data_IF_404788063629
#
_entry.id   IF_404788063629
#
_cell.length_a   1.000
_cell.length_b   1.000
_cell.length_c   1.000
_cell.angle_alpha   90.00
_cell.angle_beta   90.00
_cell.angle_gamma   90.00
#
_symmetry.space_group_name_H-M   'P 1'
#
loop_
_entity.id
_entity.type
_entity.pdbx_description
1 polymer ?
#
# COMPACT_ATOMS: atom_id res chain seq x y z
N UNK A 1 -7.30 24.13 -21.89
CA UNK A 1 -5.84 25.02 -22.33
C UNK A 1 -7.35 26.41 -22.89
N UNK A 2 -6.49 27.79 -23.07
CA UNK A 2 -7.63 28.50 -23.67
C UNK A 2 -6.68 28.28 -24.85
N UNK A 3 -8.03 28.71 -25.89
CA UNK A 3 -7.47 29.13 -27.38
C UNK A 3 -6.43 30.26 -27.57
N UNK A 4 -6.15 31.31 -26.47
CA UNK A 4 -4.59 32.39 -27.17
C UNK A 4 -3.57 32.04 -26.90
N UNK A 5 -3.35 30.76 -25.84
CA UNK A 5 -2.33 30.21 -25.52
C UNK A 5 -1.82 29.17 -26.63
N UNK A 6 -2.60 28.37 -27.29
CA UNK A 6 -2.33 27.64 -27.87
C UNK A 6 -1.86 28.05 -29.07
N UNK A 7 -2.50 29.49 -30.02
CA UNK A 7 -2.01 30.17 -31.03
C UNK A 7 -0.53 30.63 -31.05
N UNK A 8 0.09 31.57 -29.43
CA UNK A 8 0.87 31.59 -29.14
C UNK A 8 2.00 30.55 -29.72
N UNK A 9 2.19 29.40 -29.44
CA UNK A 9 2.87 28.38 -29.16
C UNK A 9 3.20 27.78 -30.72
N UNK A 10 1.81 27.83 -31.45
CA UNK A 10 1.85 27.62 -33.24
C UNK A 10 2.56 28.50 -33.87
N UNK A 11 2.59 29.74 -33.62
CA UNK A 11 3.14 30.75 -34.14
C UNK A 11 4.90 30.78 -33.90
N UNK A 12 5.40 30.06 -33.07
CA UNK A 12 6.70 29.79 -33.04
C UNK A 12 7.35 28.97 -33.11
N UNK A 13 6.55 27.90 -33.96
CA UNK A 13 6.85 26.27 -34.58
C UNK A 13 6.78 25.18 -33.21
N UNK A 14 6.15 25.65 -32.17
CA UNK A 14 6.67 24.86 -31.37
C UNK A 14 5.91 23.40 -31.37
N UNK A 15 7.06 22.59 -31.56
CA UNK A 15 7.06 20.96 -32.30
C UNK A 15 5.75 20.14 -30.92
N UNK A 16 4.75 20.20 -31.17
CA UNK A 16 3.86 19.58 -29.89
C UNK A 16 4.32 17.95 -30.10
N UNK A 17 4.81 17.19 -30.62
CA UNK A 17 5.63 15.68 -30.74
C UNK A 17 6.17 15.23 -29.59
N UNK A 18 7.22 16.54 -29.19
CA UNK A 18 7.92 16.91 -28.39
C UNK A 18 7.09 16.36 -26.59
N UNK A 19 5.94 17.36 -26.79
CA UNK A 19 5.02 17.35 -25.57
C UNK A 19 4.03 15.87 -26.06
N UNK A 20 4.54 14.90 -26.56
CA UNK A 20 3.55 13.60 -26.63
C UNK A 20 3.42 13.13 -25.79
N UNK A 21 2.65 13.70 -24.86
CA UNK A 21 2.48 12.74 -23.45
C UNK A 21 1.44 11.61 -23.88
N UNK A 22 2.23 10.31 -23.70
CA UNK A 22 1.96 8.77 -24.00
C UNK A 22 0.37 8.86 -23.72
N UNK A 23 -0.48 8.88 -24.76
CA UNK A 23 -1.63 8.43 -24.48
C UNK A 23 -1.93 7.83 -23.49
N UNK A 24 -3.45 7.55 -22.79
CA UNK A 24 -3.78 6.19 -21.72
C UNK A 24 -3.78 5.69 -22.32
N UNK A 25 -4.17 4.78 -22.78
CA UNK A 25 -3.84 3.45 -23.95
C UNK A 25 -2.40 3.03 -23.80
N UNK A 26 -0.95 3.83 -24.25
CA UNK A 26 -0.28 3.82 -24.24
C UNK A 26 0.57 3.55 -22.92
N UNK A 27 0.23 4.46 -21.82
CA UNK A 27 0.77 3.86 -20.36
C UNK A 27 0.02 2.75 -20.14
N UNK A 28 -0.98 2.65 -20.40
CA UNK A 28 -1.86 1.25 -20.09
C UNK A 28 -0.76 0.26 -20.72
N UNK A 29 -0.26 0.64 -21.58
CA UNK A 29 0.42 -0.61 -22.34
C UNK A 29 1.03 -0.77 -21.37
N UNK A 30 2.36 0.45 -21.04
CA UNK A 30 3.29 0.18 -20.26
C UNK A 30 3.47 -0.52 -18.81
N UNK A 31 2.22 0.26 -18.26
CA UNK A 31 1.83 -1.56 -17.58
C UNK A 31 1.44 -2.44 -17.31
N UNK A 32 1.00 -2.86 -18.11
CA UNK A 32 0.77 -4.19 -18.47
C UNK A 32 2.35 -5.09 -19.02
N UNK A 33 3.21 -4.41 -19.26
CA UNK A 33 4.31 -4.72 -19.32
C UNK A 33 5.01 -4.59 -18.39
N UNK A 34 4.97 -3.89 -17.42
CA UNK A 34 5.38 -3.54 -15.98
C UNK A 34 5.00 -4.71 -15.19
N UNK A 35 3.83 -4.90 -15.23
CA UNK A 35 2.95 -6.41 -14.71
C UNK A 35 3.93 -7.79 -14.61
N UNK A 36 4.14 -7.82 -16.27
CA UNK A 36 4.30 -8.60 -16.83
C UNK A 36 6.06 -9.44 -16.02
N UNK A 37 6.55 -8.61 -15.67
CA UNK A 37 7.87 -8.28 -15.12
C UNK A 37 8.03 -8.61 -13.61
N UNK A 38 7.26 -7.78 -13.01
CA UNK A 38 7.14 -7.60 -11.73
C UNK A 38 6.01 -8.74 -10.92
N UNK A 39 4.86 -9.11 -11.60
CA UNK A 39 3.90 -9.63 -11.60
C UNK A 39 2.60 -8.95 -10.76
N UNK A 40 3.07 -7.97 -9.78
CA UNK A 40 1.91 -7.09 -9.74
C UNK A 40 2.18 -5.67 -10.05
N UNK A 41 1.07 -4.72 -10.17
CA UNK A 41 0.71 -3.13 -10.46
C UNK A 41 1.24 -2.40 -9.42
N UNK A 42 1.92 -2.44 -8.61
CA UNK A 42 2.77 -1.49 -7.35
C UNK A 42 3.74 -1.12 -7.71
N UNK A 43 3.08 -0.05 -8.76
CA UNK A 43 4.75 0.91 -9.41
C UNK A 43 4.86 2.00 -7.76
N UNK A 44 6.69 2.01 -8.08
CA UNK A 44 6.85 2.94 -7.33
C UNK A 44 6.89 4.23 -7.60
N UNK A 45 6.34 5.06 -6.76
CA UNK A 45 6.13 6.64 -6.95
C UNK A 45 7.18 7.46 -7.75
N UNK A 46 8.49 7.09 -7.68
CA UNK A 46 9.54 7.80 -8.30
C UNK A 46 10.31 7.09 -9.26
N UNK A 47 9.24 5.83 -9.95
CA UNK A 47 9.18 5.03 -11.07
C UNK A 47 9.30 6.56 -12.38
N UNK A 48 10.07 6.68 -13.29
CA UNK A 48 10.34 7.71 -14.30
C UNK A 48 8.73 8.27 -14.81
N UNK A 49 8.74 6.87 -15.61
CA UNK A 49 7.53 7.23 -16.65
C UNK A 49 6.21 6.68 -15.72
N UNK A 50 5.90 5.21 -15.14
CA UNK A 50 4.45 5.16 -14.87
C UNK A 50 4.41 5.68 -13.52
N UNK A 51 5.06 6.27 -12.76
CA UNK A 51 4.89 6.69 -11.34
C UNK A 51 4.23 7.82 -11.49
N UNK A 52 4.24 8.58 -12.27
CA UNK A 52 3.14 9.90 -11.91
C UNK A 52 1.78 9.84 -12.99
N UNK A 53 1.92 8.64 -13.86
CA UNK A 53 0.41 8.62 -14.47
C UNK A 53 -0.31 7.59 -13.38
N UNK A 54 0.81 6.62 -12.58
CA UNK A 54 -0.24 5.69 -11.52
C UNK A 54 -1.10 6.77 -10.77
N UNK A 55 -0.24 7.73 -10.07
CA UNK A 55 -0.68 8.53 -8.92
C UNK A 55 -1.90 9.61 -9.61
N UNK A 56 -1.53 10.02 -10.84
CA UNK A 56 -3.00 10.48 -11.59
C UNK A 56 -4.37 9.44 -11.44
N UNK A 57 -3.94 8.22 -12.33
CA UNK A 57 -5.06 7.25 -11.86
C UNK A 57 -5.86 7.50 -10.71
N UNK A 58 -4.91 6.89 -9.69
CA UNK A 58 -5.81 7.20 -8.13
C UNK A 58 -6.05 8.45 -7.77
N UNK A 59 -5.70 9.11 -8.15
CA UNK A 59 -6.58 10.16 -7.81
C UNK A 59 -7.93 10.81 -8.66
N UNK A 60 -7.63 10.48 -9.54
CA UNK A 60 -8.91 10.75 -10.47
C UNK A 60 -10.08 9.64 -10.68
N UNK A 61 -9.98 8.34 -10.17
CA UNK A 61 -10.77 7.34 -10.04
C UNK A 61 -12.49 7.27 -9.95
N UNK A 62 -12.93 8.63 -9.45
CA UNK A 62 -13.89 9.31 -9.61
C UNK A 62 -14.31 10.09 -10.18
N UNK A 63 -13.71 10.78 -11.15
CA UNK A 63 -13.78 11.48 -12.75
C UNK A 63 -13.65 10.74 -13.92
N UNK A 64 -12.84 9.32 -13.94
CA UNK A 64 -12.43 8.37 -14.57
C UNK A 64 -13.68 7.77 -15.14
N UNK A 65 -13.00 7.85 -16.45
CA UNK A 65 -14.57 6.63 -17.34
C UNK A 65 -14.57 5.46 -16.62
N UNK A 66 -15.35 4.52 -16.82
CA UNK A 66 -16.18 3.14 -16.35
C UNK A 66 -15.12 2.56 -17.21
N UNK A 67 -14.88 2.50 -18.67
CA UNK A 67 -13.91 1.52 -19.44
C UNK A 67 -12.89 1.52 -19.06
N UNK A 68 -12.20 2.46 -18.28
CA UNK A 68 -10.69 2.40 -17.81
C UNK A 68 -10.60 1.91 -16.57
N UNK A 69 -11.77 2.35 -15.91
CA UNK A 69 -11.57 1.72 -14.22
C UNK A 69 -11.58 0.11 -14.60
N UNK A 70 -12.46 -0.23 -15.29
CA UNK A 70 -12.61 -1.84 -15.58
C UNK A 70 -11.00 -2.28 -16.17
N UNK A 71 -10.93 -1.44 -17.65
CA UNK A 71 -9.65 -2.19 -17.57
C UNK A 71 -7.90 -1.80 -16.46
N UNK A 72 -8.15 -1.36 -15.63
CA UNK A 72 -7.45 -1.31 -14.64
C UNK A 72 -7.80 -2.17 -13.61
N UNK A 73 -8.82 -2.47 -13.39
CA UNK A 73 -9.46 -3.47 -12.54
C UNK A 73 -9.19 -4.64 -12.79
N UNK A 74 -9.17 -4.92 -14.17
CA UNK A 74 -8.76 -6.60 -14.72
C UNK A 74 -7.37 -6.81 -14.44
N UNK A 75 -6.92 -6.04 -14.89
CA UNK A 75 -5.47 -5.90 -14.41
C UNK A 75 -4.78 -5.89 -13.28
N UNK A 76 -5.42 -6.07 -11.81
CA UNK A 76 -5.25 -6.04 -10.90
C UNK A 76 -4.69 -4.71 -9.63
N UNK A 77 -5.27 -3.36 -10.45
CA UNK A 77 -4.75 -2.10 -10.14
C UNK A 77 -4.50 -2.13 -8.70
N UNK A 78 -3.87 -1.50 -8.39
CA UNK A 78 -4.05 -1.35 -6.53
C UNK A 78 -4.32 0.20 -6.61
N UNK A 79 -5.34 0.80 -6.21
CA UNK A 79 -6.29 1.91 -6.31
C UNK A 79 -5.67 2.31 -4.83
N UNK A 80 -6.08 1.49 -3.63
CA UNK A 80 -5.28 2.45 -2.72
C UNK A 80 -3.87 1.16 -2.05
N UNK A 81 -2.83 1.79 -2.00
CA UNK A 81 -1.75 1.74 -1.68
C UNK A 81 -1.53 1.21 -0.30
N UNK A 82 -2.04 2.38 0.56
CA UNK A 82 -1.97 2.17 2.13
C UNK A 82 -2.68 0.92 2.34
N UNK A 83 -4.08 0.76 2.16
CA UNK A 83 -4.89 -0.63 2.06
C UNK A 83 -4.23 -2.30 1.78
N UNK A 84 -3.83 -1.66 0.81
CA UNK A 84 -2.99 -3.63 0.03
C UNK A 84 -1.75 -3.27 1.18
N UNK A 85 -1.13 -2.63 1.41
CA UNK A 85 0.30 -3.06 2.08
C UNK A 85 -0.17 -2.96 3.75
N UNK A 86 -1.29 -2.24 4.19
CA UNK A 86 -1.59 -2.68 5.33
C UNK A 86 -2.23 -4.52 5.22
N UNK A 87 -2.93 -5.01 3.99
CA UNK A 87 -3.35 -6.50 4.29
C UNK A 87 -2.41 -7.25 3.73
N UNK A 88 -1.24 -7.06 3.06
CA UNK A 88 -0.26 -7.58 2.88
C UNK A 88 0.31 -8.05 4.68
N UNK A 89 0.80 -6.65 5.09
CA UNK A 89 1.63 -7.01 6.36
C UNK A 89 0.72 -7.91 6.97
N UNK A 90 -0.52 -7.69 7.38
CA UNK A 90 -1.73 -8.56 8.02
C UNK A 90 -1.37 -10.23 7.73
N UNK A 91 -1.32 -10.33 6.21
CA UNK A 91 -0.96 -11.82 6.16
C UNK A 91 -0.03 -12.19 6.36
N UNK A 92 1.35 -11.89 6.16
CA UNK A 92 2.45 -12.01 6.72
C UNK A 92 2.50 -12.13 7.62
N UNK A 93 2.05 -11.33 9.33
CA UNK A 93 1.96 -11.78 10.62
C UNK A 93 1.05 -13.02 10.79
N UNK A 94 -0.08 -13.35 10.02
CA UNK A 94 -0.86 -14.41 10.47
C UNK A 94 0.37 -15.84 9.95
N UNK A 95 0.94 -15.51 8.90
CA UNK A 95 1.96 -16.77 8.42
C UNK A 95 2.96 -17.10 9.40
N UNK A 96 3.43 -15.53 9.96
CA UNK A 96 4.46 -15.58 11.12
C UNK A 96 3.51 -16.31 12.38
N UNK A 97 2.77 -15.95 13.04
CA UNK A 97 2.28 -16.68 13.90
C UNK A 97 1.86 -18.24 13.53
N UNK A 98 1.58 -18.56 12.57
CA UNK A 98 1.11 -20.04 12.41
C UNK A 98 2.64 -20.88 12.70
N UNK A 99 3.61 -20.29 11.46
CA UNK A 99 4.96 -20.81 12.03
C UNK A 99 5.34 -20.55 13.07
N UNK A 100 5.63 -19.56 14.18
CA UNK A 100 6.17 -19.37 15.02
C UNK A 100 5.44 -18.96 16.69
N UNK A 101 3.97 -19.78 16.49
CA UNK A 101 3.58 -19.70 17.85
C UNK A 101 3.09 -18.37 18.25
N UNK A 102 3.48 -17.15 17.73
CA UNK A 102 3.66 -15.92 18.49
C UNK A 102 3.77 -14.52 17.71
N UNK A 103 3.51 -13.22 17.67
CA UNK A 103 3.37 -12.51 16.74
C UNK A 103 5.05 -11.74 17.18
N UNK A 104 5.63 -11.87 18.31
CA UNK A 104 7.19 -11.28 18.42
C UNK A 104 8.03 -11.53 17.11
N UNK A 105 7.63 -10.50 16.16
CA UNK A 105 8.89 -9.99 14.40
C UNK A 105 9.80 -8.89 15.08
N UNK A 106 11.16 -9.21 15.17
CA UNK A 106 12.28 -8.16 15.42
C UNK A 106 11.83 -6.94 14.62
N UNK A 107 12.15 -6.18 15.62
CA UNK A 107 11.96 -4.67 14.78
C UNK A 107 12.95 -4.31 13.74
N UNK A 108 13.54 -5.14 13.67
CA UNK A 108 14.96 -4.80 12.54
C UNK A 108 13.96 -4.95 11.03
N UNK A 109 13.23 -6.00 11.32
CA UNK A 109 12.42 -6.52 10.36
C UNK A 109 11.34 -5.82 10.04
N UNK A 110 10.83 -5.33 8.44
CA UNK A 110 9.84 -4.74 7.96
C UNK A 110 8.25 -4.76 8.84
N UNK A 111 7.97 -6.39 8.84
CA UNK A 111 6.96 -6.35 9.89
C UNK A 111 7.09 -5.98 11.27
N UNK A 112 8.00 -6.59 11.42
CA UNK A 112 8.22 -5.58 12.91
C UNK A 112 8.38 -4.11 12.96
N UNK A 113 8.79 -3.50 12.10
CA UNK A 113 8.80 -2.25 12.15
C UNK A 113 6.92 -1.95 12.07
N UNK A 114 6.30 -2.56 11.19
CA UNK A 114 4.93 -2.48 11.00
C UNK A 114 4.09 -2.58 12.61
N UNK A 115 4.66 -3.62 13.09
CA UNK A 115 3.80 -4.45 14.08
C UNK A 115 3.78 -3.28 15.21
N UNK A 116 5.20 -2.18 15.18
CA UNK A 116 5.35 -1.32 16.22
C UNK A 116 4.68 -0.12 15.99
N UNK A 117 4.25 -0.17 14.77
CA UNK A 117 3.42 1.22 14.62
C UNK A 117 2.37 0.88 14.60
N UNK A 118 1.57 -0.14 14.97
CA UNK A 118 0.15 -0.33 14.73
C UNK A 118 0.06 -0.60 16.26
N UNK A 119 1.13 -0.81 17.02
CA UNK A 119 1.34 0.01 18.87
C UNK A 119 1.11 1.03 18.94
N UNK A 120 2.08 2.15 18.25
CA UNK A 120 1.56 3.22 18.68
C UNK A 120 0.08 4.09 18.40
N UNK A 121 -0.36 3.48 17.45
CA UNK A 121 -1.75 3.83 16.73
C UNK A 121 -2.47 3.38 17.89
N UNK A 122 -2.62 2.14 18.24
CA UNK A 122 -3.33 1.33 19.81
C UNK A 122 -3.20 2.09 20.95
N UNK A 123 -2.13 2.68 20.99
CA UNK A 123 -2.09 3.83 22.26
C UNK A 123 -2.88 4.97 22.22
N UNK A 124 -3.16 5.45 20.82
CA UNK A 124 -4.11 6.93 20.98
C UNK A 124 -5.51 6.30 20.70
N UNK A 125 -5.87 5.31 20.52
CA UNK A 125 -7.59 4.76 20.98
C UNK A 125 -8.26 5.75 21.93
N UNK A 126 -9.09 6.29 21.99
CA UNK A 126 -9.76 7.33 22.31
C UNK A 126 -9.38 9.00 22.73
N UNK A 127 -8.08 9.23 21.22
CA UNK A 127 -8.08 10.04 20.56
C UNK A 127 -9.01 10.62 19.81
N UNK A 128 -9.07 11.97 19.36
CA UNK A 128 -9.62 12.44 18.09
C UNK A 128 -8.86 12.23 17.24
N UNK A 129 -7.98 11.79 17.58
CA UNK A 129 -6.72 12.08 16.04
C UNK A 129 -6.90 10.49 15.43
N UNK A 130 -7.36 9.48 15.52
CA UNK A 130 -7.60 8.11 14.83
C UNK A 130 -9.03 7.89 14.01
N UNK A 131 -9.13 7.09 13.07
CA UNK A 131 -9.51 6.96 12.05
C UNK A 131 -10.38 5.76 12.06
N UNK A 132 -11.85 6.02 12.05
CA UNK A 132 -12.88 4.55 11.84
C UNK A 132 -11.97 3.53 11.08
N UNK A 133 -11.20 3.73 10.07
CA UNK A 133 -10.64 3.12 9.81
C UNK A 133 -9.16 2.06 10.46
N UNK A 134 -8.24 2.60 10.98
CA UNK A 134 -7.58 2.63 11.86
C UNK A 134 -8.32 1.86 13.17
N UNK A 135 -9.05 2.38 13.36
CA UNK A 135 -10.01 1.35 14.70
C UNK A 135 -9.96 0.01 14.44
N UNK A 136 -10.56 -0.01 13.18
CA UNK A 136 -11.09 -1.58 12.37
C UNK A 136 -9.88 -2.47 12.37
N UNK A 137 -9.01 -1.62 11.59
CA UNK A 137 -7.40 -2.97 11.58
C UNK A 137 -7.10 -2.87 12.73
N UNK A 138 -7.31 -2.22 13.93
CA UNK A 138 -6.69 -2.51 15.32
C UNK A 138 -7.70 -3.53 15.95
N UNK A 139 -8.77 -4.09 15.87
CA UNK A 139 -9.96 -4.79 15.96
C UNK A 139 -8.98 -6.28 15.45
N UNK A 140 -9.17 -6.25 13.89
CA UNK A 140 -8.69 -7.51 13.25
C UNK A 140 -6.82 -8.04 13.81
N UNK A 141 -6.41 -6.69 14.76
CA UNK A 141 -5.02 -7.22 14.56
C UNK A 141 -5.05 -7.65 16.59
N UNK A 142 -6.21 -7.08 17.49
CA UNK A 142 -6.65 -7.60 18.46
C UNK A 142 -6.84 -9.29 18.85
N UNK A 143 -7.66 -9.65 17.44
CA UNK A 143 -7.88 -11.34 17.24
C UNK A 143 -6.94 -12.09 16.92
N UNK A 144 -5.65 -11.34 16.26
CA UNK A 144 -4.71 -12.40 16.44
C UNK A 144 -4.09 -12.71 17.67
N UNK A 145 -4.35 -12.59 19.12
CA UNK A 145 -3.51 -12.57 20.21
C UNK A 145 -2.70 -12.00 20.17
N UNK A 146 -2.61 -10.74 19.25
CA UNK A 146 -0.92 -9.98 19.20
C UNK A 146 -1.45 -9.41 20.17
N UNK A 147 -1.74 -9.16 21.38
CA UNK A 147 -1.87 -8.26 22.76
C UNK A 147 -1.64 -9.52 23.77
N UNK A 148 -1.98 -10.81 23.91
CA UNK A 148 -2.08 -11.78 24.50
C UNK A 148 -0.87 -12.11 25.10
N UNK A 149 -0.23 -12.36 26.13
CA UNK A 149 0.82 -13.05 26.77
C UNK A 149 0.45 -14.20 26.48
N UNK A 150 1.16 -14.84 25.36
CA UNK A 150 0.67 -16.56 25.38
C UNK A 150 0.54 -16.93 26.89
N UNK A 151 -0.94 -17.87 26.89
CA UNK A 151 -1.27 -18.50 27.97
C UNK A 151 -0.81 -20.16 26.51
N UNK A 152 0.53 -20.81 26.24
CA UNK A 152 0.75 -21.60 25.87
C UNK A 152 0.12 -22.21 27.08
N UNK A 153 -1.20 -23.60 26.00
CA UNK A 153 -1.33 -24.45 27.32
C UNK A 153 -0.76 -25.97 27.14
N UNK A 154 0.83 -25.83 25.95
CA UNK A 154 1.41 -26.32 26.17
C UNK A 154 2.51 -26.29 26.84
N UNK A 155 3.00 -25.14 28.16
CA UNK A 155 3.74 -24.89 28.68
C UNK A 155 3.67 -24.99 30.04
N UNK A 156 3.31 -26.27 30.38
CA UNK A 156 2.97 -26.70 31.60
C UNK A 156 4.14 -26.69 32.71
N UNK A 157 5.16 -26.64 32.34
CA UNK A 157 6.33 -26.58 33.31
C UNK A 157 7.46 -25.18 33.21
N UNK A 158 7.62 -24.71 34.05
CA UNK A 158 8.59 -23.55 34.81
C UNK A 158 9.85 -23.00 34.13
N UNK A 159 9.27 -21.22 33.81
CA UNK A 159 10.26 -20.55 34.20
C UNK A 159 10.64 -20.38 32.91
N UNK A 160 10.33 -19.13 32.14
CA UNK A 160 10.23 -18.23 31.35
C UNK A 160 11.01 -17.13 31.99
N UNK A 161 11.98 -16.77 32.19
CA UNK A 161 12.64 -15.72 32.52
C UNK A 161 12.35 -14.48 31.87
N UNK A 162 11.76 -13.01 32.14
CA UNK A 162 11.62 -11.86 31.83
C UNK A 162 13.48 -11.79 32.18
N UNK A 163 14.43 -11.87 31.29
CA UNK A 163 15.22 -10.37 30.97
C UNK A 163 16.22 -10.71 29.66
N UNK A 164 16.90 -9.62 29.10
CA UNK A 164 17.21 -9.44 28.75
C UNK A 164 16.81 -9.53 26.78
N UNK A 165 16.61 -8.20 26.39
CA UNK A 165 17.25 -7.90 24.86
C UNK A 165 17.30 -6.11 25.00
N UNK A 166 18.73 -5.58 25.72
CA UNK A 166 18.89 -4.54 25.34
C UNK A 166 19.69 -4.37 23.77
#
# INVERSE_FOLDING_TARGET
MSQNRIDKLNSIGFDWSVLSYKSWDENYGLLLEYKRVNGYCKVPRNHAVLGPWVMHQRSDRTTMSQNRIEKLDSIGFIWDVNEHDWNENYKQLMEYQRKNGNCKVPIIRPLGQWIHKQMKLRSLIGSAKISIEDKRRLDLLSNISFFQKCKCDVCQFTGCNEDKYL
#
